data_IF_089618769007
#
_entry.id   IF_089618769007
#
_cell.length_a   1.000
_cell.length_b   1.000
_cell.length_c   1.000
_cell.angle_alpha   90.00
_cell.angle_beta   90.00
_cell.angle_gamma   90.00
#
_symmetry.space_group_name_H-M   'P 1'
#
loop_
_entity.id
_entity.type
_entity.pdbx_description
1 polymer ?
#
# COMPACT_ATOMS: atom_id res chain seq x y z
N UNK A 1 17.77 -1.24 -11.53
CA UNK A 1 17.14 -2.67 -11.12
C UNK A 1 15.74 -3.30 -10.55
N UNK A 2 15.21 -2.60 -10.22
CA UNK A 2 14.12 -2.18 -9.36
C UNK A 2 13.27 -2.59 -10.85
N UNK A 3 13.50 -2.01 -12.53
CA UNK A 3 12.62 -2.29 -13.65
C UNK A 3 13.44 -3.33 -14.47
N UNK A 4 14.60 -4.06 -14.24
CA UNK A 4 15.60 -4.53 -15.14
C UNK A 4 14.78 -6.18 -15.66
N UNK A 5 13.91 -6.72 -15.25
CA UNK A 5 12.96 -7.78 -15.92
C UNK A 5 11.68 -7.06 -16.83
N UNK A 6 10.74 -6.31 -16.88
CA UNK A 6 9.79 -5.91 -16.71
C UNK A 6 9.49 -5.79 -17.98
N UNK A 7 8.47 -5.88 -18.52
CA UNK A 7 7.83 -5.64 -20.03
C UNK A 7 7.47 -3.96 -19.62
N UNK A 8 7.42 -3.14 -20.56
CA UNK A 8 6.89 -1.64 -20.26
C UNK A 8 5.15 -1.94 -20.71
N UNK A 9 5.08 -2.65 -21.90
CA UNK A 9 3.64 -2.77 -22.30
C UNK A 9 2.93 -3.71 -21.10
N UNK A 10 3.14 -4.45 -20.54
CA UNK A 10 2.29 -4.86 -19.61
C UNK A 10 2.28 -4.93 -18.04
N UNK A 11 3.23 -3.62 -17.66
CA UNK A 11 3.69 -3.26 -16.27
C UNK A 11 2.84 -1.89 -15.76
N UNK A 12 2.06 -2.15 -14.25
CA UNK A 12 1.42 -0.97 -13.95
C UNK A 12 2.04 -0.84 -12.90
N UNK A 13 2.47 0.73 -13.09
CA UNK A 13 2.82 1.44 -11.75
C UNK A 13 1.66 2.15 -10.97
N UNK A 14 1.71 1.95 -9.47
CA UNK A 14 1.21 2.34 -8.61
C UNK A 14 1.77 3.61 -7.60
N UNK A 15 1.36 4.66 -7.70
CA UNK A 15 2.21 5.32 -7.19
C UNK A 15 1.31 5.50 -5.94
N UNK A 16 1.81 5.63 -4.72
CA UNK A 16 1.19 5.59 -3.27
C UNK A 16 1.85 6.63 -2.34
N UNK A 17 1.16 8.00 -2.19
CA UNK A 17 1.43 8.94 -1.53
C UNK A 17 0.09 9.99 -1.24
N UNK A 18 -0.33 10.33 0.08
CA UNK A 18 -0.93 10.61 0.63
C UNK A 18 -1.20 11.64 0.31
N UNK A 19 0.03 12.70 0.47
CA UNK A 19 0.45 14.21 0.12
C UNK A 19 0.51 14.51 -1.28
N UNK A 20 1.10 13.22 -2.29
CA UNK A 20 1.92 13.40 -3.44
C UNK A 20 3.09 14.29 -3.65
N UNK A 21 3.46 14.61 -2.16
CA UNK A 21 4.71 15.11 -2.27
C UNK A 21 6.37 14.46 -1.69
N UNK A 22 5.76 13.54 -0.91
CA UNK A 22 6.83 12.57 -0.29
C UNK A 22 8.07 12.64 -1.43
N UNK A 23 9.14 13.29 -1.05
CA UNK A 23 10.59 13.67 -2.43
C UNK A 23 10.66 12.23 -2.54
N UNK A 24 10.94 11.26 -1.96
CA UNK A 24 11.08 9.95 -2.33
C UNK A 24 10.49 9.16 -3.38
N UNK A 25 9.10 9.08 -3.05
CA UNK A 25 8.11 8.96 -3.72
C UNK A 25 7.95 9.51 -5.46
N UNK A 26 8.25 11.33 -5.07
CA UNK A 26 8.06 11.03 -6.53
C UNK A 26 9.34 10.99 -7.58
N UNK A 27 10.41 11.07 -6.76
CA UNK A 27 11.63 10.92 -7.33
C UNK A 27 11.25 9.41 -7.65
N UNK A 28 11.27 8.59 -7.42
CA UNK A 28 11.10 7.10 -7.84
C UNK A 28 10.17 7.17 -8.79
N UNK A 29 8.72 7.91 -8.92
CA UNK A 29 7.52 7.77 -9.90
C UNK A 29 8.17 8.45 -11.06
N UNK A 30 8.82 9.43 -10.58
CA UNK A 30 9.35 10.40 -12.40
C UNK A 30 10.39 9.22 -13.18
N UNK A 31 11.36 8.28 -12.17
CA UNK A 31 12.14 7.70 -12.91
C UNK A 31 11.47 6.45 -14.17
N UNK A 32 10.62 5.64 -12.86
CA UNK A 32 9.78 5.07 -13.26
C UNK A 32 8.98 5.23 -14.80
N UNK A 33 8.62 6.27 -14.80
CA UNK A 33 7.73 7.51 -15.77
C UNK A 33 8.47 7.72 -16.99
N UNK A 34 9.67 7.71 -16.53
CA UNK A 34 11.04 8.33 -18.15
C UNK A 34 11.22 6.89 -18.36
N UNK A 35 11.36 5.94 -17.48
CA UNK A 35 11.70 4.21 -18.02
C UNK A 35 10.15 3.49 -18.95
N UNK A 36 9.31 3.90 -18.23
CA UNK A 36 8.22 3.37 -19.18
C UNK A 36 8.40 4.05 -20.64
N UNK A 37 8.36 5.54 -20.85
CA UNK A 37 8.69 6.35 -22.25
C UNK A 37 9.83 5.90 -22.63
N UNK A 38 10.87 5.84 -22.50
CA UNK A 38 12.32 5.46 -22.84
C UNK A 38 11.83 3.88 -23.95
N UNK A 39 11.70 2.93 -22.97
CA UNK A 39 10.75 1.62 -23.52
C UNK A 39 9.88 1.30 -24.23
N UNK A 40 8.82 2.11 -24.12
CA UNK A 40 7.95 1.98 -25.25
C UNK A 40 7.84 2.68 -26.62
N UNK A 41 9.18 4.15 -26.63
CA UNK A 41 9.57 4.18 -27.78
C UNK A 41 10.90 3.44 -28.33
N UNK A 42 11.39 3.05 -27.76
CA UNK A 42 12.69 2.10 -27.66
C UNK A 42 12.31 0.72 -28.78
N UNK A 43 11.18 0.01 -28.06
CA UNK A 43 10.84 -0.46 -28.65
C UNK A 43 9.45 -0.48 -29.67
N UNK A 44 9.72 0.58 -30.23
CA UNK A 44 8.45 1.40 -31.31
C UNK A 44 7.10 1.15 -31.33
N UNK A 45 6.47 0.38 -29.94
CA UNK A 45 4.97 0.58 -29.49
C UNK A 45 4.00 2.05 -29.13
N UNK A 46 5.01 3.36 -29.09
CA UNK A 46 4.25 4.60 -29.29
C UNK A 46 5.66 5.66 -30.05
N UNK A 47 5.09 6.81 -30.08
CA UNK A 47 5.90 7.85 -31.06
C UNK A 47 6.59 8.54 -30.06
N UNK A 48 7.25 9.07 -30.15
CA UNK A 48 8.29 9.69 -29.51
C UNK A 48 7.52 11.59 -29.73
N UNK A 49 6.93 11.29 -28.53
CA UNK A 49 5.60 12.92 -28.72
C UNK A 49 5.27 12.77 -27.54
N UNK A 50 4.90 14.01 -26.89
CA UNK A 50 4.48 14.30 -25.54
C UNK A 50 3.09 13.84 -25.21
N UNK A 51 2.28 14.11 -26.35
CA UNK A 51 0.95 13.68 -26.21
C UNK A 51 0.77 11.98 -26.51
N UNK A 52 1.55 11.39 -27.01
CA UNK A 52 1.87 9.43 -26.80
C UNK A 52 2.61 9.23 -25.61
N UNK A 53 3.77 10.22 -24.81
CA UNK A 53 3.58 9.81 -23.93
C UNK A 53 2.95 9.97 -22.63
N UNK A 54 2.26 11.39 -22.51
CA UNK A 54 1.17 11.24 -21.72
C UNK A 54 -0.34 10.29 -21.95
N UNK A 55 -0.49 9.99 -22.98
CA UNK A 55 -1.26 8.88 -22.89
C UNK A 55 -0.54 6.90 -22.73
N UNK A 56 0.20 6.91 -22.77
CA UNK A 56 1.28 5.97 -21.93
C UNK A 56 1.06 6.25 -20.46
N UNK A 57 1.14 7.33 -20.25
CA UNK A 57 0.85 7.18 -18.12
C UNK A 57 -0.23 7.77 -17.95
N UNK A 58 -1.57 7.80 -18.72
CA UNK A 58 -2.86 7.61 -17.93
C UNK A 58 -2.85 6.16 -18.14
N UNK A 59 -2.38 5.28 -19.08
CA UNK A 59 -2.72 3.91 -19.41
C UNK A 59 -2.15 2.83 -18.22
N UNK A 60 -0.62 3.20 -17.79
CA UNK A 60 0.36 2.25 -17.14
C UNK A 60 0.49 2.99 -15.50
N UNK A 61 -0.49 4.30 -15.19
CA UNK A 61 0.38 4.57 -13.46
C UNK A 61 -1.46 4.63 -13.35
N UNK A 62 -1.38 4.49 -12.18
CA UNK A 62 -1.89 5.03 -11.06
C UNK A 62 -1.82 5.21 -9.59
N UNK A 63 -2.81 6.37 -9.17
CA UNK A 63 -2.26 6.83 -7.60
C UNK A 63 -3.13 6.20 -7.04
N UNK A 64 -2.65 6.65 -5.63
CA UNK A 64 -3.31 5.96 -4.20
C UNK A 64 -3.19 7.47 -3.77
N UNK A 65 -4.08 8.28 -3.63
CA UNK A 65 -3.53 9.81 -2.76
C UNK A 65 -5.32 10.83 -2.55
N UNK A 66 -5.25 11.25 -1.93
CA UNK A 66 -5.88 11.99 -1.50
C UNK A 66 -5.64 14.34 -2.55
N UNK A 67 -3.94 14.41 -3.06
CA UNK A 67 -3.89 14.89 -3.55
C UNK A 67 -4.42 15.39 -5.18
N UNK A 68 -5.84 15.16 -5.66
CA UNK A 68 -5.86 14.93 -6.98
C UNK A 68 -5.15 15.95 -7.99
N UNK A 69 -5.33 17.17 -7.73
CA UNK A 69 -4.36 18.24 -8.30
C UNK A 69 -2.95 17.90 -8.64
N UNK A 70 -2.41 17.47 -8.30
CA UNK A 70 -0.56 16.85 -8.39
C UNK A 70 -1.00 15.55 -8.83
N UNK A 71 -1.86 14.44 -8.81
CA UNK A 71 -1.61 13.57 -9.47
C UNK A 71 -2.28 14.18 -11.15
N UNK A 72 -3.07 15.06 -11.16
CA UNK A 72 -3.05 15.76 -12.22
C UNK A 72 -1.75 16.17 -13.21
N UNK A 73 -1.15 17.03 -12.39
CA UNK A 73 0.01 17.67 -12.88
C UNK A 73 1.11 16.63 -13.13
N UNK A 74 1.14 15.47 -12.63
CA UNK A 74 1.97 14.44 -12.46
C UNK A 74 1.37 14.06 -14.33
N UNK A 75 0.00 13.81 -14.20
CA UNK A 75 -0.42 13.10 -15.55
C UNK A 75 -0.95 12.20 -15.54
N UNK A 76 -1.47 11.66 -14.67
CA UNK A 76 -2.14 10.34 -14.59
C UNK A 76 -3.62 11.08 -14.30
N UNK A 77 -4.74 10.45 -14.94
CA UNK A 77 -5.72 10.65 -14.93
C UNK A 77 -6.31 10.64 -13.81
N UNK A 78 -6.93 11.68 -13.59
CA UNK A 78 -7.82 11.64 -11.72
C UNK A 78 -9.02 10.90 -11.55
N UNK A 79 -9.34 9.83 -12.75
CA UNK A 79 -10.49 8.84 -12.62
C UNK A 79 -9.82 7.40 -12.52
N UNK A 80 -7.97 7.49 -12.46
CA UNK A 80 -7.17 6.45 -12.12
C UNK A 80 -6.76 6.76 -10.92
N UNK A 81 -7.13 7.90 -9.82
CA UNK A 81 -7.03 8.10 -8.17
C UNK A 81 -7.60 7.94 -7.68
N UNK A 82 -7.18 6.40 -6.60
CA UNK A 82 -7.77 6.56 -6.01
C UNK A 82 -7.83 6.85 -4.04
N UNK A 83 -8.13 7.53 -3.64
CA UNK A 83 -8.67 8.65 -2.94
C UNK A 83 -8.76 7.27 -1.43
N UNK A 84 -8.18 8.40 -0.23
CA UNK A 84 -8.45 7.60 1.16
C UNK A 84 -8.45 8.71 2.46
N UNK A 85 -8.48 9.10 3.39
CA UNK A 85 -8.96 9.87 4.05
C UNK A 85 -7.85 10.51 5.26
N UNK A 86 -8.02 11.85 6.03
CA UNK A 86 -7.01 11.94 7.03
C UNK A 86 -7.27 11.42 8.09
N UNK A 87 -7.70 10.59 8.19
CA UNK A 87 -8.23 9.97 9.65
C UNK A 87 -7.29 8.67 9.82
N UNK A 88 -7.23 7.91 8.11
CA UNK A 88 -6.45 6.83 7.79
C UNK A 88 -4.39 7.22 8.27
N UNK A 89 -4.14 6.12 9.48
CA UNK A 89 -3.01 6.40 9.80
C UNK A 89 -2.36 5.73 8.99
N UNK A 90 -0.81 6.21 8.42
CA UNK A 90 0.02 5.37 7.24
C UNK A 90 0.02 3.91 7.99
N UNK A 91 0.35 3.12 9.14
CA UNK A 91 0.69 1.82 9.63
C UNK A 91 -1.12 1.12 9.57
N UNK A 92 -2.16 2.42 9.89
CA UNK A 92 -3.87 1.60 9.84
C UNK A 92 -3.81 1.85 8.50
N UNK A 93 -3.15 1.60 7.37
CA UNK A 93 -3.77 1.70 6.02
C UNK A 93 -3.80 0.70 4.70
N UNK A 94 -3.56 -0.30 5.20
CA UNK A 94 -3.85 -1.49 4.23
C UNK A 94 -4.27 -2.09 3.70
N UNK A 95 -5.96 -1.90 4.62
CA UNK A 95 -7.52 -1.88 4.24
C UNK A 95 -7.95 -0.83 3.88
N UNK A 96 -6.95 0.03 3.29
CA UNK A 96 -8.05 1.61 2.43
C UNK A 96 -7.31 1.33 1.31
N UNK A 97 -7.34 2.41 0.16
CA UNK A 97 -6.97 2.66 -0.93
C UNK A 97 -5.42 2.16 -0.88
N UNK A 98 -4.61 2.30 0.24
CA UNK A 98 -3.33 1.96 -0.27
C UNK A 98 -2.97 0.53 -0.19
N UNK A 99 -4.29 -0.30 -0.17
CA UNK A 99 -4.04 -1.86 -0.19
C UNK A 99 -4.42 -2.48 -1.52
N UNK A 100 -4.44 -1.67 -2.56
CA UNK A 100 -5.34 -1.69 -4.17
C UNK A 100 -3.96 -2.64 -4.66
N UNK A 101 -2.56 -2.26 -4.31
CA UNK A 101 -1.58 -3.57 -5.22
C UNK A 101 -1.80 -4.98 -4.26
N UNK A 102 -2.26 -5.06 -3.05
CA UNK A 102 -2.33 -6.26 -2.56
C UNK A 102 -4.37 -6.78 -3.07
N UNK A 103 -5.30 -5.53 -3.53
CA UNK A 103 -6.17 -6.12 -4.09
C UNK A 103 -6.18 -6.52 -5.63
N UNK A 104 -4.51 -6.09 -6.30
CA UNK A 104 -4.97 -6.43 -7.42
C UNK A 104 -4.17 -7.97 -7.92
N UNK A 105 -3.45 -8.18 -6.49
CA UNK A 105 -2.59 -9.48 -6.89
C UNK A 105 -3.53 -10.24 -6.25
N UNK A 106 -4.29 -10.29 -5.34
CA UNK A 106 -5.34 -11.55 -4.77
C UNK A 106 -7.09 -11.12 -5.15
N UNK A 107 -7.34 -10.22 -5.91
CA UNK A 107 -8.45 -10.10 -6.28
C UNK A 107 -9.42 -9.30 -5.26
N UNK A 108 -10.41 -8.94 -6.42
CA UNK A 108 -11.61 -8.39 -5.33
C UNK A 108 -12.10 -9.29 -4.31
N UNK A 109 -12.76 -10.60 -4.58
CA UNK A 109 -13.16 -11.42 -3.71
C UNK A 109 -12.48 -11.32 -2.60
N UNK A 110 -11.50 -12.09 -2.74
CA UNK A 110 -10.14 -12.09 -1.38
C UNK A 110 -9.83 -11.02 -1.03
N UNK A 111 -9.94 -10.29 -1.25
CA UNK A 111 -9.73 -8.73 -0.33
C UNK A 111 -10.94 -8.21 0.36
N UNK A 112 -12.25 -8.25 -0.42
CA UNK A 112 -13.46 -8.45 0.40
C UNK A 112 -12.96 -9.82 1.37
N UNK A 113 -12.79 -10.67 1.18
CA UNK A 113 -12.85 -11.57 2.78
C UNK A 113 -11.42 -10.96 4.17
N UNK A 114 -10.41 -10.74 3.20
CA UNK A 114 -9.95 -9.80 4.01
C UNK A 114 -9.99 -8.84 5.18
N UNK A 115 -10.85 -7.66 3.85
CA UNK A 115 -11.82 -7.05 5.23
C UNK A 115 -12.83 -7.12 5.86
N UNK A 116 -13.25 -8.73 5.81
CA UNK A 116 -14.81 -8.81 7.01
C UNK A 116 -13.77 -9.81 7.68
N UNK A 117 -12.29 -10.14 7.45
CA UNK A 117 -11.79 -10.25 8.60
C UNK A 117 -11.30 -9.46 9.55
N UNK A 118 -11.03 -7.95 9.44
CA UNK A 118 -10.84 -7.17 9.90
C UNK A 118 -11.61 -6.37 10.37
N UNK A 119 -12.68 -6.46 9.94
CA UNK A 119 -14.56 -6.47 10.69
C UNK A 119 -14.52 -6.94 11.58
N UNK A 120 -14.50 -8.50 11.48
CA UNK A 120 -14.87 -9.39 12.71
C UNK A 120 -14.16 -9.25 13.76
N UNK A 121 -12.64 -8.76 13.73
CA UNK A 121 -11.75 -8.59 14.99
C UNK A 121 -12.19 -7.29 15.60
N UNK A 122 -12.75 -6.15 14.64
CA UNK A 122 -13.05 -5.42 15.26
C UNK A 122 -14.40 -5.23 15.65
N UNK A 123 -15.20 -5.92 15.43
CA UNK A 123 -17.10 -6.21 16.10
C UNK A 123 -16.81 -7.18 17.36
N UNK A 124 -16.15 -8.04 17.53
CA UNK A 124 -15.05 -8.08 18.67
C UNK A 124 -14.06 -7.51 19.99
N UNK A 125 -13.65 -6.96 19.05
CA UNK A 125 -12.66 -6.25 20.20
C UNK A 125 -13.61 -4.98 20.72
N UNK A 126 -15.13 -4.68 19.47
CA UNK A 126 -15.91 -3.45 20.19
C UNK A 126 -16.52 -4.19 21.36
N UNK A 127 -17.42 -5.33 21.15
CA UNK A 127 -18.62 -5.47 21.97
C UNK A 127 -18.52 -6.88 23.07
N UNK A 128 -17.14 -7.57 22.76
CA UNK A 128 -16.95 -8.49 23.57
C UNK A 128 -16.91 -7.89 25.43
N UNK A 129 -17.09 -8.39 26.49
CA UNK A 129 -16.32 -8.35 27.51
C UNK A 129 -14.80 -8.38 27.84
N UNK A 130 -15.07 -7.41 29.03
CA UNK A 130 -12.84 -7.73 28.83
C UNK A 130 -12.15 -8.80 29.34
N UNK A 131 -12.65 -9.64 30.33
CA UNK A 131 -11.97 -10.92 30.97
C UNK A 131 -12.41 -12.17 29.09
N UNK A 132 -13.18 -12.17 28.36
CA UNK A 132 -12.70 -12.56 26.63
C UNK A 132 -12.57 -11.77 26.02
N UNK A 133 -11.77 -10.65 25.89
CA UNK A 133 -11.78 -10.14 24.87
C UNK A 133 -10.45 -10.13 24.34
N UNK A 134 -9.71 -10.70 23.44
CA UNK A 134 -8.44 -11.06 23.14
C UNK A 134 -7.53 -10.34 22.67
N UNK A 135 -8.47 -8.62 22.16
CA UNK A 135 -6.78 -7.48 21.63
C UNK A 135 -6.21 -6.92 23.14
N UNK A 136 -7.70 -7.03 24.13
CA UNK A 136 -7.80 -6.22 25.00
C UNK A 136 -6.88 -7.31 26.08
N UNK A 137 -7.02 -8.65 26.43
CA UNK A 137 -6.24 -9.26 26.98
C UNK A 137 -4.56 -9.12 26.60
N UNK A 138 -4.29 -9.29 25.55
CA UNK A 138 -2.94 -9.48 24.74
C UNK A 138 -2.63 -8.07 25.22
N UNK A 139 -3.24 -6.97 25.09
CA UNK A 139 -2.28 -5.34 25.93
C UNK A 139 -2.40 -5.60 27.37
N UNK A 140 -2.95 -6.39 27.87
CA UNK A 140 -2.83 -6.30 29.41
C UNK A 140 -1.44 -7.11 29.93
N UNK A 141 -1.38 -8.15 29.25
CA UNK A 141 -0.49 -9.26 28.47
C UNK A 141 1.09 -8.30 28.63
N UNK A 142 0.83 -6.87 27.76
CA UNK A 142 2.39 -6.67 27.21
C UNK A 142 2.62 -5.51 28.98
N UNK A 143 1.30 -4.60 29.22
CA UNK A 143 1.73 -3.77 29.88
C UNK A 143 2.27 -4.49 31.17
N UNK A 144 1.42 -6.12 31.25
CA UNK A 144 1.85 -6.61 32.53
C UNK A 144 3.74 -6.89 32.41
N UNK A 145 4.01 -7.60 31.24
CA UNK A 145 5.71 -8.01 31.27
C UNK A 145 6.66 -7.15 31.03
N UNK A 146 6.07 -5.92 30.76
CA UNK A 146 7.16 -4.37 30.29
C UNK A 146 7.36 -4.22 32.00
N UNK A 147 6.06 -3.43 32.53
CA UNK A 147 6.04 -2.58 33.76
C UNK A 147 6.38 -3.52 35.28
N UNK A 148 6.02 -4.73 35.14
CA UNK A 148 6.08 -5.45 36.43
C UNK A 148 7.02 -6.36 36.07
N UNK A 149 7.44 -7.19 34.91
CA UNK A 149 8.28 -8.21 34.90
C UNK A 149 9.65 -7.42 34.16
N UNK A 150 9.92 -6.27 33.86
CA UNK A 150 11.07 -6.09 33.25
C UNK A 150 10.97 -6.12 32.05
N UNK A 151 10.39 -6.95 30.89
CA UNK A 151 10.65 -7.68 29.66
C UNK A 151 10.77 -6.57 28.46
N UNK A 152 11.60 -6.01 28.65
CA UNK A 152 11.38 -4.69 27.42
C UNK A 152 11.51 -5.20 25.52
N UNK A 153 11.49 -6.70 25.35
CA UNK A 153 11.41 -7.14 24.28
C UNK A 153 9.86 -7.95 23.71
N UNK A 154 9.41 -7.70 22.82
CA UNK A 154 8.67 -9.10 22.52
C UNK A 154 9.23 -9.35 21.26
N UNK A 155 8.91 -10.63 21.16
CA UNK A 155 9.49 -11.56 19.54
C UNK A 155 7.64 -12.17 19.09
N UNK A 156 7.97 -11.94 17.86
CA UNK A 156 6.67 -12.46 17.25
C UNK A 156 7.32 -13.80 16.30
N UNK A 157 7.18 -15.05 16.41
CA UNK A 157 7.42 -15.97 16.12
C UNK A 157 6.17 -16.78 15.23
N UNK A 158 6.12 -16.24 13.97
CA UNK A 158 5.38 -17.14 13.39
C UNK A 158 5.65 -18.08 12.64
N UNK A 159 4.82 -19.04 13.20
CA UNK A 159 5.14 -20.79 12.23
C UNK A 159 4.90 -20.80 10.77
N UNK A 160 4.95 -19.86 9.85
CA UNK A 160 4.18 -19.84 8.44
C UNK A 160 5.65 -19.06 7.85
N UNK A 161 6.34 -19.76 6.81
CA UNK A 161 6.87 -19.01 5.90
C UNK A 161 5.98 -17.88 5.44
N UNK A 162 4.96 -17.99 4.95
CA UNK A 162 4.07 -16.51 3.57
C UNK A 162 3.90 -15.26 4.78
N UNK A 163 4.45 -15.60 6.02
CA UNK A 163 4.45 -14.71 7.57
C UNK A 163 5.76 -14.04 7.76
N UNK A 164 7.03 -14.11 6.81
CA UNK A 164 8.04 -13.63 7.23
C UNK A 164 8.00 -12.45 7.15
N UNK A 165 7.12 -11.10 6.95
CA UNK A 165 7.25 -10.12 6.81
C UNK A 165 6.28 -9.31 7.92
N UNK A 166 5.75 -10.27 8.39
CA UNK A 166 4.63 -9.97 9.66
C UNK A 166 5.25 -9.26 10.45
N UNK A 167 6.43 -9.87 11.29
CA UNK A 167 7.29 -9.27 12.25
C UNK A 167 7.33 -7.70 11.85
N UNK A 168 7.81 -7.33 10.62
CA UNK A 168 9.20 -6.04 9.93
C UNK A 168 7.23 -5.75 10.06
N UNK A 169 6.32 -5.54 9.84
CA UNK A 169 5.22 -4.96 9.59
C UNK A 169 4.60 -4.30 10.96
N UNK A 170 4.73 -5.50 12.24
CA UNK A 170 4.03 -5.02 13.50
C UNK A 170 5.31 -4.32 13.85
N UNK A 171 6.47 -4.31 13.49
CA UNK A 171 7.42 -3.50 14.38
C UNK A 171 7.00 -1.68 14.05
N UNK A 172 6.25 -1.57 12.81
CA UNK A 172 5.66 0.00 12.61
C UNK A 172 4.90 0.14 13.40
N UNK A 173 3.48 -0.81 13.24
CA UNK A 173 2.48 -0.48 14.10
C UNK A 173 2.27 -0.37 15.44
#
# INVERSE_FOLDING_TARGET
QKTADLDPTTTLFIVASKTFTTLETLTNARLARAWLWERLVGEGRIEDTDEARRGAVAQHFVAVSTALDKVAEFGIDPANAFGFWDWVGGRYSVDSAIGTSLAIAIGPDAFRELLAGFHAVDEHARTTPFERNVPFLMGLLNVWYVNFLGAHTHAVLPYAQQLHSFPAYLQQL
#
